data_IF_146173587078
#
_entry.id   IF_146173587078
#
_cell.length_a   1.000
_cell.length_b   1.000
_cell.length_c   1.000
_cell.angle_alpha   90.00
_cell.angle_beta   90.00
_cell.angle_gamma   90.00
#
_symmetry.space_group_name_H-M   'P 1'
#
loop_
_entity.id
_entity.type
_entity.pdbx_description
1 polymer ?
#
# COMPACT_ATOMS: atom_id res chain seq x y z
N UNK A 1 -9.83 -16.80 19.77
CA UNK A 1 -9.04 -17.29 18.72
C UNK A 1 -8.42 -16.60 17.28
N UNK A 2 -7.24 -16.39 18.03
CA UNK A 2 -6.72 -15.55 16.64
C UNK A 2 -6.63 -16.29 15.62
N UNK A 3 -7.61 -15.68 14.21
CA UNK A 3 -7.12 -16.58 13.34
C UNK A 3 -6.08 -16.53 12.38
N UNK A 4 -5.01 -17.25 12.13
CA UNK A 4 -3.79 -17.01 11.33
C UNK A 4 -4.22 -17.06 10.16
N UNK A 5 -4.36 -15.45 9.94
CA UNK A 5 -4.49 -15.01 8.64
C UNK A 5 -3.34 -14.99 7.89
N UNK A 6 -3.13 -15.80 7.11
CA UNK A 6 -2.05 -16.12 5.79
C UNK A 6 -1.67 -14.91 4.99
N UNK A 7 -1.01 -14.02 5.38
CA UNK A 7 -0.63 -12.94 4.26
C UNK A 7 0.13 -13.12 3.55
N UNK A 8 0.03 -12.75 2.01
CA UNK A 8 1.19 -13.07 0.88
C UNK A 8 0.93 -12.01 0.41
N UNK A 9 2.56 -10.93 -0.13
CA UNK A 9 2.41 -10.17 -0.79
C UNK A 9 3.09 -10.28 -1.79
N UNK A 10 2.67 -10.56 -3.54
CA UNK A 10 3.13 -10.36 -4.42
C UNK A 10 3.15 -9.17 -5.51
N UNK A 11 4.17 -8.85 -6.05
CA UNK A 11 4.22 -7.49 -6.78
C UNK A 11 3.63 -8.11 -8.25
N UNK A 12 2.79 -7.06 -9.21
CA UNK A 12 2.92 -7.22 -10.31
C UNK A 12 4.01 -7.77 -11.25
N UNK A 13 4.96 -7.63 -11.32
CA UNK A 13 6.33 -7.65 -11.41
C UNK A 13 7.46 -8.07 -9.99
N UNK A 14 8.24 -9.26 -10.41
CA UNK A 14 9.30 -9.37 -10.12
C UNK A 14 10.01 -8.34 -9.41
N UNK A 15 9.58 -7.76 -8.02
CA UNK A 15 9.43 -6.68 -7.42
C UNK A 15 11.41 -6.74 -6.89
N UNK A 16 12.66 -6.67 -7.51
CA UNK A 16 13.66 -6.25 -7.20
C UNK A 16 14.39 -5.80 -6.71
N UNK A 17 15.67 -5.51 -6.03
CA UNK A 17 16.59 -4.55 -5.16
C UNK A 17 16.09 -3.34 -5.92
N UNK A 18 16.36 -3.00 -7.46
CA UNK A 18 16.42 -1.82 -8.23
C UNK A 18 15.08 -1.10 -8.11
N UNK A 19 13.88 -2.16 -7.89
CA UNK A 19 12.32 -1.11 -7.42
C UNK A 19 12.51 -0.86 -6.62
N UNK A 20 13.15 -1.33 -5.13
CA UNK A 20 12.74 -0.65 -4.24
C UNK A 20 13.59 0.57 -4.26
N UNK A 21 15.11 0.29 -4.77
CA UNK A 21 15.55 1.64 -4.76
C UNK A 21 14.46 2.48 -5.03
N UNK A 22 14.20 2.72 -6.59
CA UNK A 22 13.56 3.53 -7.18
C UNK A 22 12.30 3.90 -6.46
N UNK A 23 11.38 3.05 -5.79
CA UNK A 23 10.20 3.15 -4.54
C UNK A 23 10.41 4.19 -3.82
N UNK A 24 11.72 3.66 -3.46
CA UNK A 24 12.44 4.62 -1.63
C UNK A 24 12.44 6.19 -2.83
N UNK A 25 13.34 6.15 -3.30
CA UNK A 25 13.43 7.56 -3.79
C UNK A 25 12.16 8.55 -4.49
N UNK A 26 11.12 7.52 -5.23
CA UNK A 26 10.08 8.04 -5.59
C UNK A 26 8.82 8.20 -4.78
N UNK A 27 9.13 7.62 -3.46
CA UNK A 27 8.08 7.83 -2.23
C UNK A 27 6.95 7.00 -2.46
N UNK A 28 6.65 6.06 -3.58
CA UNK A 28 5.51 5.48 -3.73
C UNK A 28 5.53 4.21 -4.87
N UNK A 29 4.78 3.10 -4.92
CA UNK A 29 4.75 2.30 -5.51
C UNK A 29 3.21 1.78 -5.63
N UNK A 30 2.62 1.60 -6.97
CA UNK A 30 1.48 1.54 -7.36
C UNK A 30 1.41 0.20 -7.99
N UNK A 31 -0.29 -0.77 -7.61
CA UNK A 31 -0.03 -1.97 -8.27
C UNK A 31 0.21 -2.88 -7.11
N UNK A 32 0.73 -2.74 -5.87
CA UNK A 32 0.92 -4.00 -5.06
C UNK A 32 -0.25 -4.83 -5.11
N UNK A 33 -0.33 -6.42 -4.93
CA UNK A 33 -1.03 -6.81 -5.00
C UNK A 33 -1.04 -7.84 -3.38
N UNK A 34 -1.72 -7.91 -3.05
CA UNK A 34 -1.83 -8.49 -1.27
C UNK A 34 -2.68 -9.50 -1.45
N UNK A 35 -2.61 -11.08 -1.16
CA UNK A 35 -3.06 -12.31 -0.91
C UNK A 35 -3.61 -11.56 0.64
N UNK A 36 -4.65 -11.89 0.70
CA UNK A 36 -5.36 -12.03 2.53
C UNK A 36 -6.05 -13.72 2.32
N UNK A 37 -5.54 -14.32 2.94
CA UNK A 37 -6.51 -15.53 2.66
C UNK A 37 -6.92 -16.23 1.63
N UNK A 38 -7.68 -16.28 1.04
CA UNK A 38 -8.27 -16.71 -0.70
C UNK A 38 -8.88 -15.58 -1.00
N UNK A 39 -8.79 -14.35 -0.36
CA UNK A 39 -8.95 -13.20 -1.32
C UNK A 39 -7.55 -12.19 -1.56
N UNK A 40 -7.66 -11.21 -3.09
CA UNK A 40 -6.44 -10.52 -3.82
C UNK A 40 -6.66 -9.21 -3.19
N UNK A 41 -6.18 -8.60 -3.18
CA UNK A 41 -6.57 -7.10 -3.32
C UNK A 41 -5.50 -6.16 -3.80
N UNK A 42 -5.66 -5.12 -5.02
CA UNK A 42 -4.97 -4.02 -5.20
C UNK A 42 -4.64 -2.86 -4.26
N UNK A 43 -3.36 -2.97 -3.99
CA UNK A 43 -3.13 -1.60 -3.70
C UNK A 43 -2.02 -0.73 -4.18
N UNK A 44 -2.00 0.50 -3.41
CA UNK A 44 -1.30 1.52 -3.99
C UNK A 44 -0.37 1.95 -2.32
N UNK A 45 0.70 2.04 -2.03
CA UNK A 45 1.37 2.32 -1.05
C UNK A 45 2.36 3.94 -1.24
N UNK A 46 2.11 4.61 -0.22
CA UNK A 46 2.90 5.52 -0.67
C UNK A 46 3.63 6.34 1.18
N UNK A 47 5.15 6.77 0.93
CA UNK A 47 5.41 7.06 1.95
C UNK A 47 4.68 8.34 2.23
N UNK A 48 4.93 8.79 3.70
CA UNK A 48 3.80 10.12 4.29
C UNK A 48 4.30 11.70 3.65
N UNK A 49 6.12 11.34 2.58
CA UNK A 49 6.35 12.77 2.51
C UNK A 49 5.97 12.71 1.24
N UNK A 50 5.89 11.70 0.39
CA UNK A 50 5.14 11.90 -1.20
C UNK A 50 3.43 11.90 -1.18
N UNK A 51 2.99 11.24 0.27
CA UNK A 51 1.05 11.81 0.40
C UNK A 51 0.89 13.49 0.10
N UNK A 52 1.74 13.72 1.59
CA UNK A 52 1.74 14.93 1.92
C UNK A 52 1.66 15.89 0.72
N UNK A 53 3.05 15.56 -0.43
CA UNK A 53 3.37 16.60 -1.32
C UNK A 53 2.21 16.43 -2.28
N UNK A 54 1.57 15.27 -2.62
CA UNK A 54 0.30 15.11 -3.65
C UNK A 54 -0.70 15.84 -3.29
N UNK A 55 -1.01 15.63 -1.62
CA UNK A 55 -2.38 16.72 -1.29
C UNK A 55 -2.03 18.15 -1.47
N UNK A 56 -0.90 18.42 -0.84
CA UNK A 56 -0.95 19.77 -0.66
C UNK A 56 -0.71 20.68 -2.29
N UNK A 57 0.28 19.43 -3.54
CA UNK A 57 0.01 20.20 -5.20
C UNK A 57 -1.59 19.91 -5.61
N UNK A 58 -2.49 19.51 -5.08
CA UNK A 58 -4.15 19.60 -5.22
C UNK A 58 -4.76 20.39 -4.64
N UNK A 59 -4.62 20.73 -3.36
CA UNK A 59 -4.95 21.70 -3.02
C UNK A 59 -4.33 22.90 -3.25
N UNK A 60 -3.34 22.98 -3.76
CA UNK A 60 -2.89 24.50 -4.41
C UNK A 60 -3.68 24.62 -6.17
N UNK A 61 -4.45 23.88 -6.03
CA UNK A 61 -5.05 24.18 -7.58
C UNK A 61 -6.32 24.36 -7.65
N UNK A 62 -6.82 23.98 -6.40
CA UNK A 62 -8.11 24.33 -5.33
C UNK A 62 -9.24 23.03 -6.59
N UNK A 63 -8.77 22.20 -6.25
CA UNK A 63 -9.43 20.68 -6.52
C UNK A 63 -9.38 20.09 -5.74
N UNK A 64 -10.86 19.52 -5.64
CA UNK A 64 -11.58 18.29 -5.09
C UNK A 64 -10.78 16.72 -5.37
N UNK A 65 -10.26 16.05 -4.03
CA UNK A 65 -9.65 15.39 -4.16
C UNK A 65 -10.48 13.57 -3.52
N UNK A 66 -10.14 12.67 -3.63
CA UNK A 66 -10.62 11.78 -3.04
C UNK A 66 -9.41 10.54 -2.36
N UNK A 67 -9.02 10.03 -1.87
CA UNK A 67 -8.05 9.02 -1.25
C UNK A 67 -8.97 7.77 -1.85
N UNK A 68 -8.14 7.23 -3.12
CA UNK A 68 -8.73 5.73 -3.41
C UNK A 68 -8.70 4.37 -2.75
N UNK A 69 -9.80 3.52 -2.00
CA UNK A 69 -9.87 2.70 -1.55
C UNK A 69 -8.53 1.95 -1.81
N UNK A 70 -7.96 1.23 -0.67
CA UNK A 70 -6.81 0.44 -1.02
C UNK A 70 -5.31 1.42 -1.16
N UNK A 71 -5.15 2.50 -0.42
CA UNK A 71 -4.17 3.45 -0.36
C UNK A 71 -3.77 3.45 0.65
N UNK A 72 -2.73 2.97 0.97
CA UNK A 72 -1.40 2.71 2.59
C UNK A 72 -0.32 3.78 2.45
N UNK A 73 -0.88 4.75 3.43
CA UNK A 73 0.18 5.66 3.31
C UNK A 73 1.18 5.15 4.76
N UNK A 74 2.19 4.76 4.66
CA UNK A 74 3.13 5.00 5.52
C UNK A 74 4.27 5.58 6.13
N UNK A 75 4.43 5.95 7.23
CA UNK A 75 5.70 6.89 8.09
C UNK A 75 7.10 6.54 7.68
N UNK A 76 7.51 5.51 7.41
CA UNK A 76 8.50 4.51 7.37
C UNK A 76 8.92 4.53 5.24
N UNK A 77 10.00 4.53 5.11
CA UNK A 77 10.76 4.34 4.01
C UNK A 77 10.03 3.02 3.39
N UNK A 78 9.60 3.42 2.02
CA UNK A 78 9.26 1.93 1.11
C UNK A 78 10.22 1.30 0.99
N UNK A 79 10.22 -0.24 2.13
CA UNK A 79 11.14 -1.02 1.87
C UNK A 79 10.30 -2.28 1.85
N UNK A 80 10.75 -3.39 1.66
CA UNK A 80 10.34 -4.53 1.69
C UNK A 80 9.53 -4.94 3.06
N UNK A 81 10.26 -4.80 4.23
CA UNK A 81 10.16 -5.43 5.44
C UNK A 81 8.89 -4.13 6.11
N UNK A 82 8.82 -3.20 5.59
CA UNK A 82 8.16 -2.10 6.32
C UNK A 82 7.28 -1.98 5.39
N UNK A 83 6.58 -2.51 4.64
CA UNK A 83 5.21 -3.11 3.93
C UNK A 83 4.66 -4.04 4.08
N UNK A 84 5.30 -5.20 4.47
CA UNK A 84 4.93 -6.23 5.35
C UNK A 84 4.53 -6.28 6.33
N UNK A 85 5.55 -5.42 7.17
CA UNK A 85 4.64 -4.86 8.85
C UNK A 85 3.41 -4.24 8.69
N UNK A 86 3.48 -3.27 7.40
CA UNK A 86 2.07 -2.08 7.83
C UNK A 86 1.35 -2.66 7.26
N UNK A 87 1.22 -3.97 6.19
CA UNK A 87 0.18 -4.78 5.38
C UNK A 87 -0.43 -6.14 6.35
N UNK A 88 0.60 -6.51 7.66
CA UNK A 88 0.50 -7.02 8.71
C UNK A 88 -0.54 -6.51 9.88
N UNK A 89 -0.04 -5.27 9.82
CA UNK A 89 -0.79 -4.36 10.79
C UNK A 89 -2.38 -4.33 10.32
N UNK A 90 -2.13 -3.98 9.02
CA UNK A 90 -3.99 -3.57 8.34
C UNK A 90 -4.89 -4.77 8.12
N UNK A 91 -3.95 -6.23 7.81
CA UNK A 91 -5.00 -7.16 8.15
C UNK A 91 -5.20 -7.52 9.47
N UNK A 92 -4.92 -7.30 10.62
CA UNK A 92 -4.91 -7.22 11.90
C UNK A 92 -6.17 -6.42 12.18
N UNK A 93 -6.38 -5.61 12.21
CA UNK A 93 -7.67 -4.98 12.09
C UNK A 93 -8.96 -4.58 11.10
N UNK A 94 -8.75 -6.00 10.43
CA UNK A 94 -9.61 -5.78 9.15
C UNK A 94 -9.68 -4.95 8.13
N UNK A 95 -9.21 -3.98 7.82
CA UNK A 95 -8.67 -2.83 6.78
C UNK A 95 -9.07 -3.81 5.57
N UNK A 96 -8.90 -4.93 5.09
CA UNK A 96 -9.03 -5.28 3.94
C UNK A 96 -10.27 -6.04 3.67
N UNK A 97 -10.87 -6.17 4.75
CA UNK A 97 -12.12 -6.70 4.51
C UNK A 97 -13.58 -5.56 4.00
N UNK A 98 -12.86 -4.52 4.27
CA UNK A 98 -13.60 -3.06 4.01
C UNK A 98 -13.51 -2.89 1.93
N UNK A 99 -12.61 -3.87 1.48
CA UNK A 99 -11.99 -3.32 -0.04
C UNK A 99 -12.77 -4.78 -0.49
N UNK A 100 -12.81 -4.13 -1.87
CA UNK A 100 -13.65 -4.84 -2.78
C UNK A 100 -11.99 -5.83 -3.42
N UNK A 101 -12.46 -7.03 -3.21
CA UNK A 101 -11.24 -8.45 -3.91
C UNK A 101 -11.31 -8.23 -5.33
N UNK A 102 -10.20 -8.13 -6.02
CA UNK A 102 -9.95 -8.22 -7.44
C UNK A 102 -9.76 -9.84 -7.66
N UNK A 103 -10.52 -10.28 -9.04
CA UNK A 103 -10.51 -11.49 -9.55
C UNK A 103 -8.98 -11.71 -10.19
#
# INVERSE_FOLDING_TARGET
MEKDVAIKITYDKDFDERDEFEASSRGVISGVIVDVDEKRYKVDIYNYKRAMLMIEWRLEKDECFMIVPGTIIMREDLNLKHMEACISRLSDVGYFDLLLPIN
#
